data_IF_034787387879
#
_entry.id   IF_034787387879
#
_cell.length_a   1.000
_cell.length_b   1.000
_cell.length_c   1.000
_cell.angle_alpha   90.00
_cell.angle_beta   90.00
_cell.angle_gamma   90.00
#
_symmetry.space_group_name_H-M   'P 1'
#
loop_
_entity.id
_entity.type
_entity.pdbx_description
1 polymer ?
#
# COMPACT_ATOMS: atom_id res chain seq x y z
N UNK A 1 2.36 1.30 25.09
CA UNK A 1 1.83 0.84 26.11
C UNK A 1 0.61 1.62 26.14
N UNK A 2 -0.54 1.25 26.14
CA UNK A 2 -1.75 1.64 27.00
C UNK A 2 -2.82 0.48 27.76
N UNK A 3 -3.67 1.09 29.14
CA UNK A 3 -4.94 -0.05 29.50
C UNK A 3 -3.69 -0.90 30.32
N UNK A 4 -2.59 -1.03 30.66
CA UNK A 4 -1.74 -2.17 31.18
C UNK A 4 -1.16 -3.11 30.58
N UNK A 5 -0.83 -2.90 28.87
CA UNK A 5 -0.25 -3.83 28.35
C UNK A 5 0.47 -3.10 27.09
N UNK A 6 0.72 -3.79 26.19
CA UNK A 6 1.03 -3.37 24.69
C UNK A 6 -0.11 -3.09 23.63
N UNK A 7 0.18 -2.06 23.26
CA UNK A 7 -0.97 -1.47 22.42
C UNK A 7 -1.41 -2.83 21.17
N UNK A 8 -0.20 -3.28 20.91
CA UNK A 8 -0.49 -4.56 20.11
C UNK A 8 -1.90 -5.68 20.69
N UNK A 9 -1.69 -5.69 22.32
CA UNK A 9 -2.09 -6.77 22.50
C UNK A 9 -4.10 -5.89 22.20
N UNK A 10 -4.21 -4.67 21.73
CA UNK A 10 -5.57 -4.78 21.78
C UNK A 10 -6.11 -5.00 20.73
N UNK A 11 -7.20 -5.80 20.64
CA UNK A 11 -7.73 -6.42 19.45
C UNK A 11 -8.01 -5.64 18.00
N UNK A 12 -8.15 -4.27 18.60
CA UNK A 12 -8.62 -3.47 17.04
C UNK A 12 -7.28 -3.24 16.51
N UNK A 13 -6.28 -3.05 17.39
CA UNK A 13 -4.60 -2.91 16.51
C UNK A 13 -4.52 -3.90 16.20
N UNK A 14 -4.57 -5.57 16.58
CA UNK A 14 -4.14 -6.66 16.18
C UNK A 14 -4.91 -6.81 14.83
N UNK A 15 -6.31 -6.63 14.69
CA UNK A 15 -6.94 -7.16 13.37
C UNK A 15 -6.48 -5.92 12.43
N UNK A 16 -5.98 -4.56 12.58
CA UNK A 16 -6.20 -3.74 11.63
C UNK A 16 -4.47 -4.44 10.85
N UNK A 17 -3.65 -4.13 11.69
CA UNK A 17 -1.87 -5.02 11.75
C UNK A 17 -2.20 -5.89 10.62
N UNK A 18 -3.05 -7.21 11.30
CA UNK A 18 -3.45 -8.65 10.48
C UNK A 18 -3.65 -7.76 8.56
N UNK A 19 -5.15 -7.01 8.93
CA UNK A 19 -5.10 -6.42 7.73
C UNK A 19 -4.21 -5.83 6.66
N UNK A 20 -3.26 -4.93 7.30
CA UNK A 20 -2.13 -3.69 6.85
C UNK A 20 -1.16 -5.30 6.28
N UNK A 21 -0.93 -6.15 6.68
CA UNK A 21 0.18 -7.28 6.69
C UNK A 21 -0.71 -8.15 5.52
N UNK A 22 -2.02 -8.81 4.60
CA UNK A 22 -2.51 -8.90 4.57
C UNK A 22 -2.55 -8.10 2.70
N UNK A 23 -2.64 -6.99 3.04
CA UNK A 23 -2.65 -6.08 2.20
C UNK A 23 -1.12 -5.81 1.42
N UNK A 24 0.27 -5.91 2.08
CA UNK A 24 1.37 -5.84 1.74
C UNK A 24 1.73 -7.24 1.32
N UNK A 25 1.76 -8.01 1.82
CA UNK A 25 1.75 -9.26 1.02
C UNK A 25 1.00 -9.67 -0.86
N UNK A 26 -0.30 -9.35 -0.50
CA UNK A 26 -0.99 -9.12 -1.90
C UNK A 26 -0.04 -8.08 -3.12
N UNK A 27 0.30 -6.75 -2.59
CA UNK A 27 1.03 -5.90 -3.35
C UNK A 27 2.09 -6.59 -4.19
N UNK A 28 2.87 -7.50 -2.69
CA UNK A 28 4.34 -7.95 -3.28
C UNK A 28 3.87 -8.85 -4.12
N UNK A 29 3.00 -9.75 -4.34
CA UNK A 29 2.57 -10.32 -4.88
C UNK A 29 2.70 -10.40 -6.47
N UNK A 30 1.69 -9.42 -6.74
CA UNK A 30 1.36 -8.50 -8.04
C UNK A 30 2.48 -7.98 -8.40
N UNK A 31 3.45 -7.26 -7.69
CA UNK A 31 4.79 -6.79 -8.20
C UNK A 31 5.78 -8.02 -8.74
N UNK A 32 5.89 -9.01 -7.38
CA UNK A 32 6.76 -9.96 -8.63
C UNK A 32 6.48 -10.86 -9.15
N UNK A 33 4.74 -10.98 -9.73
CA UNK A 33 3.69 -11.54 -11.02
C UNK A 33 4.96 -10.88 -12.30
N UNK A 34 4.04 -9.70 -11.68
CA UNK A 34 4.84 -8.50 -13.23
C UNK A 34 5.97 -8.68 -13.65
N UNK A 35 6.62 -8.51 -12.06
CA UNK A 35 8.68 -8.66 -12.57
C UNK A 35 8.90 -10.09 -13.23
N UNK A 36 8.34 -11.32 -13.01
CA UNK A 36 8.71 -12.51 -13.15
C UNK A 36 8.14 -12.62 -15.04
N UNK A 37 7.27 -12.10 -15.36
CA UNK A 37 6.86 -11.85 -16.43
C UNK A 37 7.64 -11.39 -17.53
N UNK A 38 7.99 -9.83 -17.38
CA UNK A 38 8.64 -9.35 -17.77
C UNK A 38 10.26 -9.73 -17.76
N UNK A 39 10.41 -10.45 -16.60
CA UNK A 39 12.17 -11.22 -16.94
C UNK A 39 11.95 -12.71 -17.94
N UNK A 40 10.37 -13.22 -18.13
CA UNK A 40 10.52 -14.14 -19.24
C UNK A 40 10.27 -13.58 -20.22
N UNK A 41 10.13 -12.26 -21.01
CA UNK A 41 9.96 -11.45 -21.97
C UNK A 41 8.65 -11.95 -22.24
N UNK A 42 7.72 -12.13 -21.24
CA UNK A 42 6.16 -12.20 -22.12
C UNK A 42 5.78 -10.94 -21.68
N UNK A 43 4.25 -10.21 -22.73
CA UNK A 43 3.41 -9.72 -22.45
C UNK A 43 3.14 -9.27 -20.69
N UNK A 44 3.39 -8.01 -20.17
CA UNK A 44 2.96 -7.81 -19.24
C UNK A 44 2.67 -6.74 -18.50
N UNK A 45 2.12 -5.56 -19.63
CA UNK A 45 1.64 -4.25 -19.34
C UNK A 45 0.14 -3.97 -18.37
N UNK A 46 -0.36 -5.13 -18.33
CA UNK A 46 -1.92 -5.43 -17.44
C UNK A 46 -1.31 -5.73 -16.04
N UNK A 47 -0.42 -6.69 -16.20
CA UNK A 47 -0.12 -7.00 -14.79
C UNK A 47 0.82 -5.76 -13.88
N UNK A 48 1.84 -5.02 -14.65
CA UNK A 48 2.65 -4.29 -13.88
C UNK A 48 1.79 -2.58 -13.85
N UNK A 49 0.21 -2.65 -14.67
CA UNK A 49 -0.82 -1.60 -14.51
C UNK A 49 -1.46 -2.03 -12.54
N UNK A 50 -1.70 -3.51 -12.79
CA UNK A 50 -2.38 -3.74 -11.94
C UNK A 50 -1.44 -3.91 -10.27
N UNK A 51 -0.09 -3.84 -10.47
CA UNK A 51 0.83 -4.28 -9.47
C UNK A 51 1.15 -2.24 -9.05
N UNK A 52 1.29 -1.58 -10.13
CA UNK A 52 1.70 0.09 -9.57
C UNK A 52 0.20 0.44 -9.04
N UNK A 53 -1.35 0.14 -9.52
CA UNK A 53 -2.13 0.59 -8.77
C UNK A 53 -2.59 0.13 -7.47
N UNK A 54 -2.89 -0.93 -7.42
CA UNK A 54 -2.77 -1.45 -5.69
C UNK A 54 -1.70 -1.26 -4.67
N UNK A 55 -0.48 -1.50 -5.14
CA UNK A 55 0.90 -1.10 -4.07
C UNK A 55 0.53 0.64 -3.53
N UNK A 56 0.28 1.25 -4.94
CA UNK A 56 0.11 2.92 -4.32
C UNK A 56 -1.39 3.30 -3.92
N UNK A 57 -2.05 2.52 -4.06
CA UNK A 57 -3.17 2.67 -2.90
C UNK A 57 -3.35 2.01 -1.27
N UNK A 58 -2.50 0.71 -1.74
CA UNK A 58 -2.42 -0.14 -0.26
C UNK A 58 -1.23 0.72 0.57
N UNK A 59 -0.07 1.24 -0.41
CA UNK A 59 1.10 1.99 0.81
C UNK A 59 0.12 3.41 1.28
N UNK A 60 -0.72 4.10 0.73
CA UNK A 60 -1.36 4.99 1.99
C UNK A 60 -1.67 4.29 3.00
N UNK A 61 -2.71 3.49 2.16
CA UNK A 61 -4.02 3.08 3.18
C UNK A 61 -3.17 2.18 4.71
N UNK A 62 -2.32 1.56 4.48
CA UNK A 62 -0.75 0.93 5.56
C UNK A 62 -0.85 2.39 5.98
N UNK A 63 -0.13 3.22 5.76
CA UNK A 63 0.67 4.63 6.41
C UNK A 63 -0.62 5.28 6.82
N UNK A 64 -1.76 5.70 6.72
CA UNK A 64 -3.28 5.95 7.43
C UNK A 64 -3.27 4.81 8.78
N UNK A 65 -3.68 3.65 8.47
CA UNK A 65 -3.63 3.03 9.22
C UNK A 65 -2.63 2.84 10.62
N UNK A 66 -0.95 3.65 10.50
CA UNK A 66 -0.05 3.07 10.89
C UNK A 66 -0.29 4.32 11.86
N UNK A 67 -0.45 5.92 11.31
CA UNK A 67 -1.04 6.83 12.12
C UNK A 67 -1.99 6.34 13.56
N UNK A 68 -3.02 6.17 12.84
CA UNK A 68 -4.48 5.81 13.55
C UNK A 68 -3.84 4.59 15.32
N UNK A 69 -2.88 4.09 14.91
CA UNK A 69 -2.37 2.85 15.52
C UNK A 69 -1.32 3.71 16.65
N UNK A 70 -1.09 4.48 16.03
CA UNK A 70 0.06 5.69 17.24
C UNK A 70 -0.55 6.44 17.48
N UNK A 71 -1.47 7.07 17.04
CA UNK A 71 -2.28 8.40 17.64
C UNK A 71 -1.56 9.33 17.25
N UNK A 72 -1.69 10.45 18.05
CA UNK A 72 -1.13 11.83 18.07
C UNK A 72 0.39 11.61 17.75
N UNK A 73 0.99 10.91 18.04
CA UNK A 73 2.26 10.56 17.76
C UNK A 73 2.73 9.73 16.39
N UNK A 74 1.76 9.41 15.75
CA UNK A 74 2.14 9.26 14.26
C UNK A 74 1.94 10.27 13.49
N UNK A 75 1.14 11.59 14.05
CA UNK A 75 0.95 12.76 13.28
C UNK A 75 1.60 13.58 13.60
N UNK A 76 2.28 13.88 14.55
CA UNK A 76 3.57 14.73 14.96
C UNK A 76 4.78 14.64 13.90
N UNK A 77 5.49 15.84 13.59
CA UNK A 77 6.34 15.72 12.64
C UNK A 77 7.82 15.29 13.87
N UNK A 78 7.59 15.17 15.10
CA UNK A 78 8.72 14.57 15.88
C UNK A 78 9.13 13.26 15.54
N UNK A 79 8.28 12.19 14.42
CA UNK A 79 8.56 11.11 14.52
C UNK A 79 8.12 10.94 12.37
N UNK A 80 9.04 9.95 12.22
CA UNK A 80 8.91 10.00 10.18
C UNK A 80 7.66 10.02 10.26
N UNK A 81 6.68 9.13 10.47
CA UNK A 81 5.64 8.91 9.53
C UNK A 81 5.10 9.50 9.02
N UNK A 82 4.73 10.72 9.48
CA UNK A 82 3.50 11.42 8.93
C UNK A 82 4.54 12.00 7.40
N UNK A 83 5.38 12.10 7.46
CA UNK A 83 6.54 12.02 6.36
C UNK A 83 6.11 11.43 5.23
N UNK A 84 6.31 10.33 5.71
CA UNK A 84 5.88 8.99 4.94
C UNK A 84 4.72 8.67 4.23
N UNK A 85 3.54 9.24 5.29
CA UNK A 85 2.13 9.17 4.56
C UNK A 85 2.35 9.86 3.57
N UNK A 86 3.16 11.53 3.50
CA UNK A 86 3.10 12.98 2.54
C UNK A 86 3.29 12.33 1.35
N UNK A 87 4.99 10.99 2.15
CA UNK A 87 5.30 10.34 0.07
C UNK A 87 4.70 9.45 -0.70
N UNK A 88 4.38 8.86 0.33
CA UNK A 88 3.10 7.76 -0.75
C UNK A 88 2.19 8.34 -1.46
N UNK A 89 1.87 9.18 -0.77
CA UNK A 89 0.58 9.80 -1.57
C UNK A 89 0.82 10.52 -3.10
N UNK A 90 2.11 10.42 -3.48
CA UNK A 90 3.06 10.92 -4.47
C UNK A 90 2.60 9.93 -5.84
N UNK A 91 2.74 8.73 -5.46
CA UNK A 91 3.18 7.35 -6.04
C UNK A 91 1.47 7.16 -6.51
N UNK A 92 0.31 7.84 -6.16
CA UNK A 92 -1.19 7.30 -7.28
C UNK A 92 -1.31 8.34 -8.25
N UNK A 93 -0.23 9.43 -8.21
CA UNK A 93 0.12 10.90 -9.04
C UNK A 93 1.08 10.46 -10.25
N UNK A 94 2.01 10.12 -9.99
CA UNK A 94 3.36 10.10 -10.58
C UNK A 94 3.06 8.96 -11.67
N UNK A 95 3.78 8.95 -12.79
CA UNK A 95 3.93 7.61 -13.41
C UNK A 95 2.74 7.22 -13.80
N UNK A 96 1.34 8.13 -13.89
CA UNK A 96 0.23 7.46 -14.78
C UNK A 96 -0.51 7.27 -13.14
N UNK A 97 -1.94 8.17 -12.89
CA UNK A 97 -2.50 8.47 -11.94
C UNK A 97 -2.90 6.77 -11.90
N UNK A 98 -3.86 6.70 -10.35
CA UNK A 98 -4.87 5.35 -10.41
C UNK A 98 -6.08 5.60 -11.51
N UNK A 99 -6.24 6.61 -11.97
CA UNK A 99 -7.24 6.00 -12.61
C UNK A 99 -6.73 5.54 -14.36
N UNK A 100 -5.75 6.46 -14.65
CA UNK A 100 -5.00 5.49 -16.03
C UNK A 100 -4.73 4.19 -16.06
N UNK A 101 -3.97 3.62 -14.79
CA UNK A 101 -3.71 2.66 -14.84
C UNK A 101 -5.03 1.27 -14.61
N UNK A 102 -6.22 1.98 -14.10
CA UNK A 102 -7.53 1.58 -14.68
C UNK A 102 -7.91 1.91 -15.72
N UNK A 103 -7.43 3.26 -16.40
CA UNK A 103 -7.85 2.63 -18.02
C UNK A 103 -6.92 1.64 -19.01
N UNK A 104 -5.47 1.59 -18.12
CA UNK A 104 -4.93 0.28 -19.05
C UNK A 104 -5.66 -0.89 -18.56
N UNK A 105 -5.89 -1.32 -16.98
CA UNK A 105 -6.52 -2.49 -17.41
C UNK A 105 -7.41 -3.02 -18.30
N UNK A 106 -8.10 -1.62 -18.31
CA UNK A 106 -9.94 -1.68 -18.97
C UNK A 106 -9.13 -2.06 -20.37
N UNK A 107 -8.64 -1.16 -21.22
CA UNK A 107 -7.98 -1.72 -22.36
C UNK A 107 -7.66 -3.27 -22.53
N UNK A 108 -6.77 -4.33 -21.35
CA UNK A 108 -6.57 -5.43 -21.56
C UNK A 108 -7.86 -6.40 -21.18
N UNK A 109 -8.78 -6.08 -20.71
CA UNK A 109 -9.96 -7.18 -20.54
C UNK A 109 -10.46 -6.60 -22.13
N UNK A 110 -10.43 -5.54 -22.96
CA UNK A 110 -11.03 -5.88 -24.59
C UNK A 110 -10.52 -6.53 -25.61
#
# INVERSE_FOLDING_TARGET
QAFGGAIFEQQAVGFRLAECATQLEAARQLIWHAASLRDAGQPCLKEAAMAKLFASEMAEKVCSAAIQTLGGYGYVNDFPLERIYRDVRVCQIYEGTSDIQKLLIQRALS
#
